data_IF_604476456298
#
_entry.id   IF_604476456298
#
_cell.length_a   1.000
_cell.length_b   1.000
_cell.length_c   1.000
_cell.angle_alpha   90.00
_cell.angle_beta   90.00
_cell.angle_gamma   90.00
#
_symmetry.space_group_name_H-M   'P 1'
#
loop_
_entity.id
_entity.type
_entity.pdbx_description
1 polymer ?
#
# COMPACT_ATOMS: atom_id res chain seq x y z
N UNK A 1 2.62 48.63 0.79
CA UNK A 1 1.17 48.65 1.24
C UNK A 1 0.92 47.35 1.57
N UNK A 2 1.03 46.41 2.62
CA UNK A 2 1.05 46.51 4.16
C UNK A 2 -0.90 45.97 3.56
N UNK A 3 -0.84 44.37 4.30
CA UNK A 3 -1.54 44.16 5.40
C UNK A 3 -1.60 42.58 5.91
N UNK A 4 -0.75 42.44 7.10
CA UNK A 4 -0.53 41.46 8.06
C UNK A 4 -2.91 41.41 8.32
N UNK A 5 -2.76 40.23 9.10
CA UNK A 5 -4.27 40.14 9.54
C UNK A 5 -3.79 39.79 10.72
N UNK A 6 -3.69 40.49 11.96
CA UNK A 6 -4.06 40.09 13.77
C UNK A 6 -5.22 39.72 13.66
N UNK A 7 -5.35 37.93 14.31
CA UNK A 7 -6.76 37.36 14.55
C UNK A 7 -6.51 37.57 16.23
N UNK A 8 -7.71 38.52 16.76
CA UNK A 8 -7.51 38.94 18.30
C UNK A 8 -7.98 37.60 19.07
N UNK A 9 -7.82 37.49 19.93
CA UNK A 9 -8.02 36.29 20.95
C UNK A 9 -9.83 37.21 22.11
N UNK A 10 -10.13 36.48 22.09
CA UNK A 10 -11.62 36.62 22.91
C UNK A 10 -11.67 35.09 23.95
N UNK A 11 -11.83 35.69 25.46
CA UNK A 11 -12.30 35.26 26.58
C UNK A 11 -13.57 35.38 26.84
N UNK A 12 -14.35 33.93 26.81
CA UNK A 12 -16.00 34.19 27.42
C UNK A 12 -15.92 32.85 28.14
N UNK A 13 -16.14 33.11 29.44
CA UNK A 13 -16.51 32.34 30.92
C UNK A 13 -17.88 31.77 30.92
N UNK A 14 -18.14 30.34 31.17
CA UNK A 14 -19.11 29.48 32.09
C UNK A 14 -20.16 29.64 31.40
N UNK A 15 -21.09 28.07 32.38
CA UNK A 15 -22.20 27.53 32.46
C UNK A 15 -22.89 26.66 31.72
N UNK A 16 -23.30 25.47 31.79
CA UNK A 16 -24.00 23.96 32.22
C UNK A 16 -25.24 24.23 31.19
N UNK A 17 -25.80 23.25 30.42
CA UNK A 17 -27.41 22.71 31.15
C UNK A 17 -27.26 21.64 29.61
N UNK A 18 -27.38 20.66 29.37
CA UNK A 18 -27.66 19.63 28.28
C UNK A 18 -29.81 19.78 27.66
N UNK A 19 -29.89 18.60 27.30
CA UNK A 19 -29.11 18.11 25.60
C UNK A 19 -29.93 18.09 24.79
N UNK A 20 -29.20 18.60 23.46
CA UNK A 20 -29.68 17.81 22.24
C UNK A 20 -29.06 17.48 21.03
N UNK A 21 -29.75 16.60 20.27
CA UNK A 21 -29.49 15.56 19.18
C UNK A 21 -28.54 16.28 18.07
N UNK A 22 -27.24 16.25 17.85
CA UNK A 22 -26.91 16.36 16.36
C UNK A 22 -25.40 15.25 16.32
N UNK A 23 -25.94 14.57 15.05
CA UNK A 23 -24.44 13.94 14.77
C UNK A 23 -23.06 14.38 14.48
N UNK A 24 -22.87 14.70 15.52
CA UNK A 24 -21.07 15.63 15.55
C UNK A 24 -20.23 14.59 16.57
N UNK A 25 -19.43 13.98 16.23
CA UNK A 25 -18.33 13.41 16.84
C UNK A 25 -17.99 13.84 18.24
N UNK A 26 -18.53 13.71 19.05
CA UNK A 26 -17.94 14.24 20.24
C UNK A 26 -16.65 14.03 20.24
N UNK A 27 -15.78 15.25 20.29
CA UNK A 27 -14.20 15.27 20.80
C UNK A 27 -14.26 15.73 22.53
N UNK A 28 -14.03 15.20 23.06
CA UNK A 28 -13.82 15.22 24.67
C UNK A 28 -12.19 15.94 24.83
N UNK A 29 -12.14 17.21 24.63
CA UNK A 29 -10.55 17.48 24.71
C UNK A 29 -9.68 17.16 26.56
N UNK A 30 -8.61 16.73 25.82
CA UNK A 30 -7.29 16.30 27.24
C UNK A 30 -7.00 17.64 26.87
N UNK A 31 -7.15 18.26 27.62
CA UNK A 31 -5.93 20.16 27.86
C UNK A 31 -4.57 20.13 28.11
N UNK A 32 -3.93 18.78 28.03
CA UNK A 32 -2.26 18.80 27.99
C UNK A 32 -1.70 18.26 26.97
N UNK A 33 -1.63 17.68 26.28
CA UNK A 33 -0.72 17.20 25.16
C UNK A 33 -1.50 17.18 23.85
N UNK A 34 -3.00 17.10 23.32
CA UNK A 34 -3.45 17.22 22.16
C UNK A 34 -2.27 16.55 20.99
N UNK A 35 -2.37 15.50 20.98
CA UNK A 35 -1.41 14.46 19.93
C UNK A 35 -2.57 13.91 18.94
N UNK A 36 -1.68 13.88 17.58
CA UNK A 36 -3.05 13.72 16.35
C UNK A 36 -2.15 12.43 15.64
N UNK A 37 -2.65 11.49 15.37
CA UNK A 37 -2.25 10.65 14.66
C UNK A 37 -2.65 10.77 12.87
N UNK A 38 -1.34 10.46 12.01
CA UNK A 38 -1.31 10.55 10.60
C UNK A 38 -1.17 9.37 10.14
N UNK A 39 -2.03 8.67 9.11
CA UNK A 39 -1.38 7.56 8.53
C UNK A 39 -1.29 7.87 7.20
N UNK A 40 -0.49 6.78 5.87
CA UNK A 40 -0.62 6.52 5.24
C UNK A 40 -0.17 5.28 4.62
N UNK A 41 -1.25 4.33 3.81
CA UNK A 41 -0.92 3.52 3.05
C UNK A 41 0.16 3.36 2.11
N UNK A 42 1.44 2.48 2.38
CA UNK A 42 2.68 2.61 1.61
C UNK A 42 2.15 1.32 0.65
N UNK A 43 2.81 1.18 -0.39
CA UNK A 43 2.80 -0.03 -1.50
C UNK A 43 3.07 -1.47 -0.98
N UNK A 44 4.55 -1.36 0.06
CA UNK A 44 4.39 -2.83 0.82
C UNK A 44 3.16 -3.53 1.70
N UNK A 45 2.02 -3.03 1.54
CA UNK A 45 0.75 -2.80 2.26
C UNK A 45 1.34 -2.46 4.56
N UNK A 46 2.48 -1.93 4.59
CA UNK A 46 2.93 -1.18 5.75
C UNK A 46 2.04 0.07 5.72
N UNK A 47 1.68 0.65 6.97
CA UNK A 47 1.13 1.86 7.03
C UNK A 47 2.25 2.75 7.58
N UNK A 48 2.68 3.86 7.02
CA UNK A 48 3.19 4.95 7.54
C UNK A 48 2.82 5.56 8.69
N UNK A 49 2.87 5.72 9.67
CA UNK A 49 2.52 5.98 10.88
C UNK A 49 3.09 7.90 11.18
N UNK A 50 2.13 9.02 11.41
CA UNK A 50 2.90 9.94 12.27
C UNK A 50 2.46 10.68 13.20
N UNK A 51 3.02 10.74 14.42
CA UNK A 51 2.25 11.13 16.09
C UNK A 51 2.72 12.92 15.68
N UNK A 52 1.84 13.75 15.97
CA UNK A 52 1.99 15.38 15.77
C UNK A 52 1.74 15.60 17.35
N UNK A 53 2.48 15.61 17.71
CA UNK A 53 1.94 16.90 19.55
C UNK A 53 1.52 18.38 19.14
N UNK A 54 0.49 18.95 19.42
CA UNK A 54 0.05 20.37 18.85
C UNK A 54 0.38 21.62 20.13
N UNK A 55 1.13 20.93 20.40
CA UNK A 55 1.44 21.67 22.14
C UNK A 55 3.11 22.85 21.90
N UNK A 56 2.63 23.74 23.03
CA UNK A 56 3.99 24.66 22.75
C UNK A 56 6.19 24.40 22.82
N UNK A 57 6.55 24.88 22.38
CA UNK A 57 7.61 25.26 22.55
C UNK A 57 8.79 24.60 23.66
N UNK A 58 7.97 24.96 24.81
CA UNK A 58 8.08 24.99 26.35
C UNK A 58 7.95 24.04 27.21
N UNK A 59 7.44 22.33 26.78
CA UNK A 59 7.12 21.60 26.76
C UNK A 59 8.01 20.59 26.76
N UNK A 60 8.64 19.77 28.23
CA UNK A 60 9.76 18.45 27.73
C UNK A 60 8.75 17.86 26.73
N UNK A 61 9.74 16.81 26.52
CA UNK A 61 9.65 15.52 25.35
C UNK A 61 8.22 14.88 26.07
N UNK A 62 7.33 14.00 25.31
CA UNK A 62 6.66 13.04 25.46
C UNK A 62 6.84 12.09 24.56
N UNK A 63 7.08 11.13 25.77
CA UNK A 63 7.28 9.14 25.25
C UNK A 63 5.84 9.19 24.97
N UNK A 64 5.08 8.46 24.08
CA UNK A 64 3.86 7.91 23.81
C UNK A 64 3.76 6.48 23.88
N UNK A 65 3.16 5.94 24.17
CA UNK A 65 2.98 3.93 23.91
C UNK A 65 1.51 3.97 23.51
N UNK A 66 1.65 3.43 22.23
CA UNK A 66 0.11 3.31 21.88
C UNK A 66 -0.46 1.42 21.25
N UNK A 67 -1.33 1.60 21.35
CA UNK A 67 -1.49 0.30 20.91
C UNK A 67 -2.39 0.44 20.02
N UNK A 68 -2.17 -0.58 18.62
CA UNK A 68 -3.26 -0.64 17.43
C UNK A 68 -3.67 -1.96 17.30
N UNK A 69 -5.32 -1.58 16.97
CA UNK A 69 -6.17 -3.25 17.54
C UNK A 69 -7.22 -2.96 15.98
N UNK A 70 -6.87 -4.20 15.71
CA UNK A 70 -7.59 -5.02 14.51
C UNK A 70 -9.43 -4.72 14.89
N UNK A 71 -9.89 -3.79 15.03
CA UNK A 71 -11.43 -4.24 15.12
C UNK A 71 -12.38 -4.56 14.61
N UNK A 72 -12.84 -6.03 14.91
CA UNK A 72 -13.31 -6.38 16.23
C UNK A 72 -12.18 -7.41 16.98
N UNK A 73 -11.36 -7.58 15.90
CA UNK A 73 -10.56 -8.56 16.60
C UNK A 73 -9.74 -8.23 17.87
N UNK A 74 -9.15 -8.93 18.98
CA UNK A 74 -8.51 -8.94 20.21
C UNK A 74 -6.84 -9.04 19.56
N UNK A 75 -6.88 -8.21 18.72
CA UNK A 75 -5.42 -8.51 18.14
C UNK A 75 -4.89 -6.82 18.95
N UNK A 76 -3.70 -7.07 19.59
CA UNK A 76 -2.93 -5.21 19.57
C UNK A 76 -1.35 -5.33 19.24
N UNK A 77 -0.84 -4.38 18.23
CA UNK A 77 0.36 -4.18 18.12
C UNK A 77 0.37 -3.18 19.42
N UNK A 78 1.81 -3.26 19.97
CA UNK A 78 2.42 -2.24 21.15
C UNK A 78 3.51 -1.81 20.40
N UNK A 79 3.71 -0.06 20.63
CA UNK A 79 4.75 0.68 20.30
C UNK A 79 5.26 1.77 20.87
N UNK A 80 6.06 2.31 21.16
CA UNK A 80 7.00 3.17 21.60
C UNK A 80 7.42 4.71 20.62
N UNK A 81 6.84 5.91 21.01
CA UNK A 81 7.52 6.74 19.98
C UNK A 81 7.60 8.07 21.20
N UNK A 82 8.81 9.00 20.57
CA UNK A 82 9.04 10.33 21.80
C UNK A 82 8.31 11.39 21.11
N UNK A 83 7.77 12.19 20.93
CA UNK A 83 7.68 13.00 20.68
C UNK A 83 7.96 15.08 21.11
N UNK A 84 8.65 15.96 20.38
CA UNK A 84 8.98 17.01 20.76
C UNK A 84 7.77 17.79 20.45
N UNK A 85 7.65 18.94 21.26
CA UNK A 85 6.17 19.73 21.06
C UNK A 85 6.56 20.40 19.83
N UNK A 86 5.14 20.85 18.92
CA UNK A 86 5.34 21.32 17.96
C UNK A 86 5.90 21.16 16.68
N UNK A 87 6.59 19.15 16.74
CA UNK A 87 7.40 18.83 16.34
C UNK A 87 6.36 17.09 15.44
N UNK A 88 6.56 16.88 13.99
CA UNK A 88 5.97 15.64 13.58
C UNK A 88 7.32 14.83 14.56
N UNK A 89 6.70 12.99 14.42
CA UNK A 89 7.69 12.25 14.73
C UNK A 89 8.26 11.84 13.94
N UNK A 90 9.29 10.74 13.86
CA UNK A 90 10.19 10.04 12.95
C UNK A 90 8.73 8.96 12.47
N UNK A 91 8.42 8.97 10.99
CA UNK A 91 7.83 8.16 10.23
C UNK A 91 7.79 6.85 11.21
N UNK A 92 7.04 6.21 11.41
CA UNK A 92 6.91 4.35 12.11
C UNK A 92 6.41 3.83 10.57
N UNK A 93 7.10 2.92 10.04
CA UNK A 93 6.55 2.17 9.26
C UNK A 93 5.88 0.54 9.68
N UNK A 94 4.72 0.86 10.09
CA UNK A 94 3.96 -0.35 10.54
C UNK A 94 3.58 -1.42 9.63
N UNK A 95 4.31 -2.61 9.48
CA UNK A 95 4.17 -3.72 9.04
C UNK A 95 3.00 -4.69 9.24
N UNK A 96 1.48 -4.11 8.61
CA UNK A 96 0.36 -4.97 9.45
C UNK A 96 0.27 -6.08 8.92
N UNK A 97 0.14 -6.91 9.98
CA UNK A 97 -0.05 -8.78 10.62
C UNK A 97 -0.64 -9.21 9.31
N UNK A 98 -0.06 -10.18 8.84
CA UNK A 98 -1.25 -11.29 7.79
C UNK A 98 -2.60 -11.60 8.85
N UNK A 99 -3.33 -11.24 7.77
CA UNK A 99 -5.04 -11.28 7.98
C UNK A 99 -5.52 -9.95 9.00
N UNK A 100 -4.52 -9.10 9.48
CA UNK A 100 -5.23 -7.79 9.49
C UNK A 100 -6.21 -7.21 8.94
N UNK A 101 -7.08 -6.71 8.85
CA UNK A 101 -7.44 -5.65 7.92
C UNK A 101 -8.17 -4.30 8.71
N UNK A 102 -8.36 -2.99 8.21
CA UNK A 102 -9.28 -2.09 8.74
C UNK A 102 -10.03 -2.37 8.77
N UNK A 103 -10.73 -1.18 9.70
CA UNK A 103 -10.45 -0.28 10.42
C UNK A 103 -9.55 -0.44 11.17
N UNK A 104 -8.35 0.47 11.37
CA UNK A 104 -7.65 0.35 12.80
C UNK A 104 -7.87 1.44 13.73
N UNK A 105 -7.84 0.61 14.79
CA UNK A 105 -7.91 1.81 15.92
C UNK A 105 -6.64 2.35 16.71
N UNK A 106 -5.56 3.44 16.36
CA UNK A 106 -4.62 3.42 17.40
C UNK A 106 -5.07 4.23 18.76
N UNK A 107 -4.32 3.79 19.85
CA UNK A 107 -4.76 4.15 21.17
C UNK A 107 -3.90 4.51 22.25
N UNK A 108 -3.61 5.33 22.75
CA UNK A 108 -2.82 5.32 23.89
C UNK A 108 -1.72 6.55 24.25
N UNK A 109 -2.06 7.45 25.37
CA UNK A 109 -0.52 8.01 25.72
C UNK A 109 -0.50 7.76 26.89
N UNK A 110 1.27 7.88 27.68
CA UNK A 110 1.39 7.52 28.48
C UNK A 110 2.69 8.22 28.64
N UNK A 111 2.89 9.06 29.78
CA UNK A 111 4.19 9.23 29.77
C UNK A 111 4.98 9.31 30.66
N UNK A 112 6.67 8.68 30.40
CA UNK A 112 7.50 7.88 30.77
C UNK A 112 8.22 9.55 31.52
N UNK A 113 8.49 10.32 32.59
CA UNK A 113 9.36 10.59 33.10
C UNK A 113 8.84 11.91 34.09
N UNK A 114 8.18 11.44 35.11
CA UNK A 114 8.77 12.58 36.37
C UNK A 114 10.13 12.67 36.20
N UNK A 115 10.84 13.98 36.07
CA UNK A 115 12.29 14.29 35.91
C UNK A 115 12.46 13.81 38.02
N UNK A 116 11.16 13.88 39.00
CA UNK A 116 11.76 13.39 40.04
C UNK A 116 11.44 12.04 40.67
N UNK A 117 10.66 11.06 40.25
CA UNK A 117 10.25 9.87 40.01
C UNK A 117 10.47 8.49 39.09
N UNK A 118 12.00 8.57 38.72
CA UNK A 118 12.12 7.33 38.13
C UNK A 118 11.33 6.13 38.51
N UNK A 119 10.35 5.48 37.84
CA UNK A 119 9.63 3.99 38.07
C UNK A 119 8.45 4.21 37.90
N UNK A 120 7.74 5.48 37.83
CA UNK A 120 5.90 5.42 38.10
C UNK A 120 5.53 5.71 36.82
N UNK A 121 4.68 4.90 35.57
CA UNK A 121 3.89 4.97 34.47
C UNK A 121 2.66 5.94 35.14
N UNK A 122 2.57 6.92 35.24
CA UNK A 122 1.59 8.19 35.13
C UNK A 122 0.48 7.49 34.17
N UNK A 123 -0.69 6.95 34.34
CA UNK A 123 -1.63 6.41 33.28
C UNK A 123 -2.15 7.78 33.28
N UNK A 124 -2.01 9.13 32.26
CA UNK A 124 -2.54 10.25 31.97
C UNK A 124 -3.98 10.19 31.43
N UNK A 125 -5.05 10.29 31.55
CA UNK A 125 -6.02 10.82 31.11
C UNK A 125 -6.78 9.68 29.94
N UNK A 126 -7.65 10.17 29.12
CA UNK A 126 -8.64 9.60 28.42
C UNK A 126 -7.42 9.08 27.06
N UNK A 127 -8.11 7.51 26.61
CA UNK A 127 -7.31 6.91 25.40
C UNK A 127 -8.19 7.82 24.36
N UNK A 128 -7.15 8.66 23.94
CA UNK A 128 -7.54 9.37 21.94
C UNK A 128 -7.49 7.82 21.06
N UNK A 129 -8.86 8.06 20.47
CA UNK A 129 -8.80 6.78 19.55
C UNK A 129 -9.01 7.83 17.97
N UNK A 130 -7.44 6.94 17.35
CA UNK A 130 -7.63 7.23 15.98
C UNK A 130 -7.72 6.62 15.47
N UNK A 131 -8.94 6.44 14.77
CA UNK A 131 -9.30 5.46 13.58
C UNK A 131 -8.50 5.47 12.37
N UNK A 132 -7.96 4.51 11.93
CA UNK A 132 -7.43 4.98 10.62
C UNK A 132 -8.61 4.13 9.61
N UNK A 133 -9.11 5.14 8.79
CA UNK A 133 -10.20 4.68 7.96
C UNK A 133 -10.16 2.86 7.53
N UNK A 134 -11.42 2.31 7.26
CA UNK A 134 -11.26 1.43 5.74
C UNK A 134 -11.16 2.19 4.15
N UNK A 135 -9.52 2.06 4.12
CA UNK A 135 -9.24 2.05 2.73
C UNK A 135 -8.79 0.93 1.66
N UNK A 136 -9.81 -0.23 2.55
CA UNK A 136 -9.77 -1.03 1.87
C UNK A 136 -8.69 -2.60 2.02
N UNK A 137 -8.64 -3.64 1.79
CA UNK A 137 -7.83 -4.99 1.68
C UNK A 137 -6.79 -4.32 1.20
N UNK A 138 -5.43 -4.57 1.37
CA UNK A 138 -4.12 -4.45 0.77
C UNK A 138 -3.78 -5.56 0.43
N UNK A 139 -3.68 -6.21 -0.19
CA UNK A 139 -3.28 -7.54 -0.87
C UNK A 139 -1.61 -7.28 -1.76
N UNK A 140 -0.74 -7.53 -1.56
CA UNK A 140 0.48 -7.79 -2.36
C UNK A 140 0.30 -9.21 -3.01
N UNK A 141 0.56 -9.12 -4.43
CA UNK A 141 0.82 -10.44 -5.07
C UNK A 141 2.05 -9.97 -5.72
N UNK A 142 2.67 -11.38 -6.16
CA UNK A 142 4.15 -11.35 -6.13
C UNK A 142 4.27 -12.69 -7.16
N UNK A 143 5.89 -12.11 -7.68
CA UNK A 143 5.96 -13.39 -8.19
C UNK A 143 7.59 -13.39 -7.75
N UNK A 144 8.25 -14.49 -6.86
CA UNK A 144 9.66 -14.72 -6.71
C UNK A 144 10.73 -15.68 -7.06
N UNK A 145 11.32 -15.90 -8.11
CA UNK A 145 12.14 -16.42 -8.81
C UNK A 145 11.20 -17.37 -9.46
N UNK A 146 12.17 -18.47 -10.40
CA UNK A 146 11.52 -19.44 -10.94
C UNK A 146 10.17 -19.93 -10.33
N UNK A 147 8.88 -19.82 -11.75
CA UNK A 147 8.33 -19.17 -11.05
C UNK A 147 7.25 -19.37 -10.21
N UNK A 148 7.62 -19.25 -8.75
CA UNK A 148 6.59 -18.83 -7.29
C UNK A 148 6.11 -17.58 -7.56
N UNK A 149 4.77 -18.07 -7.92
CA UNK A 149 3.16 -16.89 -8.05
C UNK A 149 2.45 -16.94 -6.59
N UNK A 150 2.55 -16.01 -6.45
CA UNK A 150 1.14 -15.56 -5.09
C UNK A 150 0.36 -14.20 -5.63
N UNK A 151 -0.94 -15.14 -6.12
CA UNK A 151 -2.09 -13.86 -5.65
C UNK A 151 -2.19 -12.69 -5.31
N UNK A 152 -3.30 -11.93 -5.19
CA UNK A 152 -3.81 -10.98 -4.15
C UNK A 152 -4.34 -12.18 -2.92
N UNK A 153 -5.24 -12.64 -2.96
CA UNK A 153 -5.83 -13.77 -1.73
C UNK A 153 -4.74 -14.49 -1.93
N UNK A 154 -3.46 -14.57 -1.78
CA UNK A 154 -2.48 -15.55 -1.28
C UNK A 154 -2.35 -16.84 -1.60
N UNK A 155 -3.17 -17.00 -2.75
CA UNK A 155 -2.78 -18.52 -3.57
C UNK A 155 -1.76 -18.78 -4.02
N UNK A 156 -0.99 -19.69 -3.53
CA UNK A 156 0.36 -19.59 -4.41
C UNK A 156 0.51 -20.96 -5.18
N UNK A 157 1.22 -21.03 -6.25
CA UNK A 157 1.64 -21.90 -7.75
C UNK A 157 2.52 -21.32 -8.25
N UNK A 158 3.35 -22.66 -9.05
CA UNK A 158 4.37 -22.66 -9.93
C UNK A 158 3.73 -22.72 -11.47
N UNK A 159 4.30 -21.66 -12.44
CA UNK A 159 3.91 -21.27 -13.30
C UNK A 159 4.95 -21.11 -14.65
N UNK A 160 5.00 -22.63 -15.73
CA UNK A 160 6.39 -22.02 -16.44
C UNK A 160 5.97 -22.04 -17.82
N UNK A 161 5.56 -20.43 -17.66
CA UNK A 161 5.17 -20.42 -18.87
C UNK A 161 6.10 -19.58 -19.84
N UNK A 162 6.42 -19.30 -21.12
CA UNK A 162 7.42 -18.91 -22.10
C UNK A 162 7.00 -17.74 -22.52
N UNK A 163 6.45 -16.85 -22.37
CA UNK A 163 5.94 -15.69 -23.25
C UNK A 163 5.32 -15.12 -22.45
N UNK A 164 4.45 -13.65 -22.86
CA UNK A 164 3.99 -12.77 -22.20
C UNK A 164 2.68 -13.15 -21.68
N UNK A 165 2.67 -12.52 -20.48
CA UNK A 165 1.15 -12.72 -20.11
C UNK A 165 0.45 -11.75 -19.50
N UNK A 166 -0.83 -11.49 -19.46
CA UNK A 166 -1.54 -10.83 -18.40
C UNK A 166 -1.64 -11.68 -16.94
N UNK A 167 -0.94 -10.48 -15.85
CA UNK A 167 -0.69 -10.47 -14.75
C UNK A 167 -1.32 -10.46 -13.78
N UNK A 168 -2.25 -8.91 -14.08
CA UNK A 168 -3.51 -8.54 -13.93
C UNK A 168 -3.94 -7.39 -14.79
N UNK A 169 -5.32 -7.17 -14.79
CA UNK A 169 -6.01 -6.16 -15.61
C UNK A 169 -7.16 -5.85 -14.78
N UNK A 170 -8.18 -4.38 -15.16
CA UNK A 170 -9.12 -4.18 -14.72
C UNK A 170 -10.34 -4.76 -15.67
N UNK A 171 -10.84 -5.90 -14.89
CA UNK A 171 -11.87 -7.20 -15.76
C UNK A 171 -12.85 -6.77 -16.71
N UNK A 172 -13.00 -5.36 -17.17
CA UNK A 172 -13.77 -5.20 -18.17
C UNK A 172 -13.34 -5.17 -19.62
N UNK A 173 -14.88 -4.79 -20.47
CA UNK A 173 -14.36 -4.62 -21.83
C UNK A 173 -13.09 -3.09 -22.70
N UNK A 174 -12.96 -2.28 -21.79
CA UNK A 174 -12.21 -1.21 -21.63
C UNK A 174 -11.43 -1.44 -20.56
N UNK A 175 -10.46 -1.99 -20.30
CA UNK A 175 -9.55 -1.81 -19.21
C UNK A 175 -8.83 -0.49 -18.73
N UNK A 176 -9.06 0.02 -17.68
CA UNK A 176 -8.59 1.39 -17.44
C UNK A 176 -6.46 0.62 -16.86
N UNK A 177 -6.41 -0.15 -16.81
CA UNK A 177 -4.81 -0.56 -16.64
C UNK A 177 -4.66 -2.34 -17.15
N UNK A 178 -3.95 -2.63 -17.43
CA UNK A 178 -3.18 -3.69 -17.60
C UNK A 178 -1.86 -4.14 -17.19
N UNK A 179 -1.03 -5.21 -16.40
CA UNK A 179 -0.24 -5.03 -16.14
C UNK A 179 0.07 -6.75 -16.61
N UNK A 180 1.70 -6.57 -17.58
CA UNK A 180 1.88 -8.23 -18.24
C UNK A 180 3.42 -8.37 -17.53
N UNK A 181 3.49 -9.50 -18.15
CA UNK A 181 4.91 -9.75 -17.38
C UNK A 181 5.26 -10.81 -18.59
N UNK A 182 6.52 -10.77 -19.34
CA UNK A 182 7.67 -11.85 -19.54
C UNK A 182 8.13 -12.66 -19.05
N UNK A 183 7.83 -13.67 -19.28
CA UNK A 183 8.58 -15.37 -18.71
C UNK A 183 9.45 -15.71 -20.22
N UNK A 184 10.61 -15.69 -19.81
CA UNK A 184 12.19 -16.43 -20.46
C UNK A 184 12.10 -17.92 -19.86
N UNK A 185 12.66 -18.87 -20.60
CA UNK A 185 13.02 -20.11 -20.13
C UNK A 185 14.22 -19.94 -19.99
N UNK A 186 14.89 -20.67 -18.87
CA UNK A 186 15.90 -20.71 -18.38
C UNK A 186 17.02 -21.81 -18.74
N UNK A 187 18.31 -21.78 -19.10
CA UNK A 187 19.01 -22.83 -19.53
C UNK A 187 19.06 -23.87 -18.13
N UNK A 188 18.62 -25.09 -18.67
CA UNK A 188 18.27 -26.20 -17.36
C UNK A 188 18.85 -27.61 -18.60
N UNK A 189 19.56 -27.71 -17.65
CA UNK A 189 20.60 -29.61 -18.09
C UNK A 189 19.18 -30.49 -17.77
N UNK A 190 17.97 -29.96 -17.65
CA UNK A 190 16.80 -31.01 -17.46
C UNK A 190 15.64 -31.31 -18.26
N UNK A 191 14.94 -31.81 -18.62
CA UNK A 191 13.65 -32.04 -19.14
C UNK A 191 12.65 -31.10 -19.38
N UNK A 192 12.37 -30.75 -17.71
CA UNK A 192 11.90 -29.42 -17.18
C UNK A 192 12.05 -28.37 -17.81
N UNK A 193 11.46 -27.31 -18.39
CA UNK A 193 10.82 -26.16 -18.84
C UNK A 193 10.74 -25.23 -17.28
N UNK A 194 12.31 -24.55 -17.25
CA UNK A 194 12.00 -23.37 -15.39
C UNK A 194 12.21 -21.74 -16.65
N UNK A 195 11.28 -20.53 -16.17
CA UNK A 195 11.05 -19.80 -16.48
C UNK A 195 10.96 -18.47 -15.63
N UNK A 196 11.32 -17.60 -16.00
CA UNK A 196 11.17 -16.47 -14.71
C UNK A 196 10.76 -15.43 -15.48
N UNK A 197 10.04 -14.30 -14.74
CA UNK A 197 9.95 -12.55 -15.36
C UNK A 197 11.21 -12.09 -15.69
N UNK A 198 11.63 -11.81 -17.08
CA UNK A 198 12.14 -10.74 -17.12
C UNK A 198 11.95 -9.30 -18.09
N UNK A 199 10.99 -9.08 -18.03
CA UNK A 199 10.11 -8.09 -18.49
C UNK A 199 8.77 -7.65 -18.03
N UNK A 200 8.26 -6.50 -17.57
CA UNK A 200 7.41 -6.03 -17.01
C UNK A 200 6.30 -4.71 -18.22
N UNK A 201 5.39 -5.07 -18.34
CA UNK A 201 4.83 -3.98 -19.07
C UNK A 201 3.27 -3.55 -18.10
N UNK A 202 3.50 -1.96 -17.88
CA UNK A 202 1.76 -0.99 -17.38
C UNK A 202 1.39 -0.39 -17.87
N UNK A 203 0.48 -0.87 -18.50
CA UNK A 203 -0.41 0.04 -19.53
C UNK A 203 -1.37 0.46 -18.81
N UNK A 204 -1.47 1.86 -18.62
CA UNK A 204 -2.84 2.52 -17.94
C UNK A 204 -3.55 4.12 -19.11
N UNK A 205 -4.69 3.83 -19.27
CA UNK A 205 -4.76 4.43 -20.69
C UNK A 205 -4.03 4.38 -21.88
N UNK A 206 -3.66 5.88 -22.53
CA UNK A 206 -2.72 5.84 -23.68
C UNK A 206 -1.28 5.88 -23.22
N UNK A 207 -1.16 5.43 -22.28
CA UNK A 207 0.59 5.30 -21.79
C UNK A 207 1.38 3.63 -21.44
N UNK A 208 1.81 3.32 -22.30
CA UNK A 208 2.57 2.10 -21.70
C UNK A 208 4.18 2.27 -20.98
N UNK A 209 4.46 1.59 -19.97
CA UNK A 209 5.46 1.69 -19.43
C UNK A 209 6.04 0.53 -19.41
N UNK A 210 7.05 0.36 -19.91
CA UNK A 210 7.93 -1.30 -20.28
C UNK A 210 9.27 -1.14 -19.42
N UNK A 211 9.66 -1.98 -18.85
CA UNK A 211 10.49 -2.47 -17.77
C UNK A 211 11.58 -3.96 -18.29
N UNK A 212 12.64 -3.70 -18.76
CA UNK A 212 13.09 -4.91 -19.26
C UNK A 212 14.54 -4.42 -18.39
N UNK A 213 14.84 -5.52 -17.42
CA UNK A 213 15.85 -5.48 -16.29
C UNK A 213 16.19 -3.95 -15.79
N UNK A 214 16.79 -2.99 -16.44
CA UNK A 214 17.22 -1.91 -15.40
C UNK A 214 16.72 -0.78 -16.64
N UNK A 215 16.18 -1.27 -17.84
CA UNK A 215 15.92 -0.58 -18.91
C UNK A 215 14.22 -0.45 -18.62
N UNK A 216 14.18 1.17 -18.83
CA UNK A 216 12.83 1.99 -18.63
C UNK A 216 12.64 2.79 -20.11
N UNK A 217 11.40 2.12 -20.63
CA UNK A 217 10.56 2.72 -21.41
C UNK A 217 9.42 3.19 -21.18
N UNK A 218 8.88 4.57 -22.08
CA UNK A 218 7.85 5.37 -21.66
C UNK A 218 7.48 5.18 -23.16
N UNK A 219 6.18 4.48 -23.81
CA UNK A 219 5.68 4.72 -25.55
C UNK A 219 6.54 4.46 -26.34
N UNK A 220 7.60 3.15 -25.68
CA UNK A 220 8.70 2.83 -26.71
C UNK A 220 9.99 3.83 -26.58
N UNK A 221 9.54 5.00 -26.04
CA UNK A 221 11.25 5.91 -26.11
C UNK A 221 11.62 5.56 -24.80
N UNK A 222 13.14 5.80 -24.34
CA UNK A 222 13.89 5.93 -23.19
C UNK A 222 13.47 6.78 -22.37
N UNK A 223 13.11 6.28 -20.97
CA UNK A 223 12.45 7.10 -20.40
C UNK A 223 12.68 8.70 -19.91
N UNK A 224 13.89 8.86 -19.89
CA UNK A 224 14.84 10.39 -20.39
C UNK A 224 14.29 11.12 -21.22
N UNK A 225 14.17 10.51 -22.53
CA UNK A 225 13.18 11.34 -23.54
C UNK A 225 12.25 11.64 -23.08
N UNK A 226 11.20 10.69 -22.91
CA UNK A 226 9.92 10.87 -22.73
C UNK A 226 9.40 11.88 -21.45
N UNK A 227 10.46 12.40 -20.53
CA UNK A 227 10.57 12.93 -19.77
C UNK A 227 10.78 14.54 -20.13
N UNK A 228 11.32 14.37 -21.07
CA UNK A 228 11.16 15.76 -21.99
C UNK A 228 9.83 15.92 -22.84
N UNK A 229 8.84 15.49 -22.47
CA UNK A 229 7.64 15.80 -22.72
C UNK A 229 6.34 15.70 -22.04
N UNK A 230 6.85 15.29 -20.29
CA UNK A 230 5.78 15.40 -19.34
C UNK A 230 5.64 13.76 -19.13
N UNK A 231 6.30 12.73 -19.58
CA UNK A 231 5.64 11.76 -19.56
C UNK A 231 6.21 10.52 -18.71
N UNK A 232 5.95 9.86 -18.11
CA UNK A 232 4.06 9.38 -18.03
C UNK A 232 2.99 10.34 -17.26
N UNK A 233 2.41 10.63 -17.52
CA UNK A 233 1.63 11.50 -17.19
C UNK A 233 0.20 10.70 -16.02
N UNK A 234 0.29 9.60 -16.58
CA UNK A 234 -0.61 8.63 -15.35
C UNK A 234 0.37 7.88 -14.05
N UNK A 235 1.58 7.68 -14.35
CA UNK A 235 2.20 7.07 -13.36
C UNK A 235 3.57 8.29 -12.82
N UNK A 236 3.91 7.76 -11.79
CA UNK A 236 5.20 8.23 -11.61
C UNK A 236 6.19 7.30 -11.21
N UNK A 237 7.25 7.37 -11.55
CA UNK A 237 9.02 6.20 -11.68
C UNK A 237 9.47 6.95 -10.62
N UNK A 238 9.71 5.62 -10.13
CA UNK A 238 11.13 6.15 -9.07
C UNK A 238 11.95 4.75 -9.06
N UNK A 239 13.51 5.30 -9.27
CA UNK A 239 14.02 4.11 -9.74
C UNK A 239 15.38 4.64 -8.70
N UNK A 240 15.29 3.58 -7.86
CA UNK A 240 16.03 2.80 -6.74
C UNK A 240 17.69 2.06 -7.03
N UNK A 241 18.72 2.15 -6.20
CA UNK A 241 19.75 1.44 -6.51
C UNK A 241 19.09 -0.17 -6.34
N UNK A 242 18.19 -0.97 -6.13
CA UNK A 242 17.87 -2.26 -6.12
C UNK A 242 16.49 -2.46 -6.68
N UNK A 243 15.66 -1.55 -7.07
CA UNK A 243 14.29 -1.78 -7.45
C UNK A 243 13.93 -0.38 -8.35
N UNK A 244 12.71 -0.53 -9.13
CA UNK A 244 11.92 0.43 -9.90
C UNK A 244 10.70 0.23 -9.39
N UNK A 245 9.94 1.02 -8.95
CA UNK A 245 8.93 1.45 -8.74
C UNK A 245 7.80 2.41 -9.83
N UNK A 246 6.67 1.79 -9.65
CA UNK A 246 5.87 2.30 -10.80
C UNK A 246 4.69 3.03 -9.83
N UNK A 247 3.86 4.29 -9.40
CA UNK A 247 3.04 4.32 -8.46
C UNK A 247 2.12 4.96 -9.52
N UNK A 248 0.99 4.39 -9.56
CA UNK A 248 -0.70 5.16 -10.27
C UNK A 248 -1.42 5.85 -9.08
N UNK A 249 -0.95 6.54 -8.71
CA UNK A 249 -1.72 7.38 -7.95
C UNK A 249 -3.37 7.41 -7.55
N UNK A 250 -3.81 7.84 -9.26
CA UNK A 250 -5.36 7.69 -9.60
C UNK A 250 -6.00 6.19 -9.27
N UNK A 251 -5.19 5.65 -9.52
CA UNK A 251 -5.34 4.30 -9.42
C UNK A 251 -5.23 3.54 -8.20
N UNK A 252 -4.57 4.43 -7.32
CA UNK A 252 -3.62 3.32 -6.08
C UNK A 252 -3.44 1.84 -5.91
N UNK A 253 -2.59 1.96 -7.14
CA UNK A 253 -1.90 0.52 -7.82
C UNK A 253 -0.49 1.12 -8.00
N UNK A 254 0.09 0.22 -7.43
CA UNK A 254 2.05 0.48 -7.44
C UNK A 254 2.58 -1.30 -7.88
N UNK A 255 3.68 -0.67 -8.74
CA UNK A 255 3.95 -2.01 -9.62
C UNK A 255 5.61 -2.17 -8.73
N UNK A 256 6.08 -3.07 -8.48
CA UNK A 256 7.73 -2.85 -7.98
C UNK A 256 8.40 -4.08 -9.07
N UNK A 257 9.25 -3.77 -9.21
CA UNK A 257 10.20 -4.81 -10.30
C UNK A 257 11.95 -4.86 -9.69
N UNK A 258 12.39 -5.90 -9.06
CA UNK A 258 13.68 -5.79 -9.51
C UNK A 258 13.86 -6.94 -10.70
N UNK A 259 14.40 -5.98 -11.90
CA UNK A 259 14.66 -6.81 -12.61
C UNK A 259 16.07 -7.60 -12.93
N UNK A 260 16.54 -7.36 -11.92
CA UNK A 260 17.64 -8.29 -11.88
C UNK A 260 17.68 -9.26 -10.81
N UNK A 261 16.90 -9.41 -9.91
CA UNK A 261 16.36 -10.83 -9.33
C UNK A 261 15.05 -11.36 -9.49
N UNK A 262 15.04 -11.16 -10.85
CA UNK A 262 13.73 -11.58 -11.83
C UNK A 262 12.26 -11.42 -10.26
N UNK A 263 11.79 -10.66 -9.69
CA UNK A 263 11.21 -10.20 -8.42
C UNK A 263 10.03 -9.29 -9.03
N UNK A 264 8.89 -9.37 -8.82
CA UNK A 264 7.63 -8.23 -9.43
C UNK A 264 6.95 -8.37 -7.79
N UNK A 265 6.36 -7.48 -7.55
CA UNK A 265 5.62 -7.09 -6.45
C UNK A 265 4.33 -6.30 -7.26
N UNK A 266 3.03 -6.68 -7.03
CA UNK A 266 2.08 -5.49 -7.35
C UNK A 266 1.19 -5.41 -5.80
N UNK A 267 0.90 -4.26 -6.35
CA UNK A 267 -0.35 -3.69 -5.09
C UNK A 267 -1.77 -3.43 -5.33
N UNK A 268 -2.60 -3.54 -4.80
CA UNK A 268 -3.93 -2.90 -5.18
C UNK A 268 -4.11 -2.14 -3.68
N UNK A 269 -4.22 -1.04 -3.71
CA UNK A 269 -4.62 -0.19 -2.54
C UNK A 269 -5.82 0.34 -2.64
N UNK A 270 -6.32 0.15 -3.83
CA UNK A 270 -7.92 0.98 -3.76
C UNK A 270 -8.94 -0.19 -3.84
N UNK A 271 -9.89 -0.01 -2.92
CA UNK A 271 -10.72 -0.98 -2.59
C UNK A 271 -11.93 -1.20 -3.87
N UNK A 272 -12.11 0.02 -4.61
CA UNK A 272 -12.51 -0.20 -5.72
C UNK A 272 -12.42 -1.60 -6.98
N UNK A 273 -11.22 -1.66 -6.62
CA UNK A 273 -10.59 -2.95 -7.54
C UNK A 273 -11.03 -4.33 -7.35
N UNK A 274 -11.18 -4.32 -5.72
CA UNK A 274 -11.36 -5.68 -5.33
C UNK A 274 -12.61 -6.69 -6.36
N UNK A 275 -12.30 -7.05 -6.08
CA UNK A 275 -13.34 -8.77 -7.12
C UNK A 275 -14.05 -8.23 -8.63
N UNK A 276 -13.18 -6.74 -8.54
CA UNK A 276 -12.81 -6.40 -10.24
C UNK A 276 -11.71 -6.31 -11.50
N UNK A 277 -10.56 -7.24 -11.33
CA UNK A 277 -9.09 -7.52 -11.47
C UNK A 277 -9.35 -8.73 -12.22
N UNK A 278 -8.75 -9.02 -12.85
CA UNK A 278 -8.57 -10.64 -13.48
C UNK A 278 -6.86 -10.86 -14.01
N UNK A 279 -6.23 -12.02 -13.44
CA UNK A 279 -5.07 -11.96 -14.76
C UNK A 279 -4.62 -13.30 -14.22
N UNK A 280 -3.23 -13.57 -13.90
CA UNK A 280 -2.16 -14.93 -13.44
C UNK A 280 -2.05 -14.38 -11.94
N UNK A 281 -2.63 -12.92 -11.16
CA UNK A 281 -2.49 -12.46 -10.03
C UNK A 281 -3.98 -13.07 -9.37
N UNK A 282 -5.14 -13.43 -9.75
CA UNK A 282 -6.34 -13.59 -9.29
C UNK A 282 -7.01 -12.51 -9.46
N UNK A 283 -8.19 -12.32 -8.93
CA UNK A 283 -9.28 -11.58 -9.07
C UNK A 283 -9.61 -10.44 -7.47
N UNK A 284 -8.47 -11.13 -6.69
CA UNK A 284 -8.21 -10.45 -5.42
C UNK A 284 -9.76 -10.01 -4.71
N UNK A 285 -10.51 -10.86 -4.39
CA UNK A 285 -11.88 -11.04 -3.59
C UNK A 285 -11.46 -11.51 -2.50
N UNK A 286 -10.84 -11.95 -1.72
CA UNK A 286 -10.62 -12.73 -0.36
C UNK A 286 -10.71 -13.95 -0.40
N UNK A 287 -10.81 -14.64 -1.57
CA UNK A 287 -11.03 -16.39 -1.52
C UNK A 287 -10.17 -16.68 -2.48
N UNK A 288 -8.93 -17.38 -1.91
CA UNK A 288 -7.82 -17.95 -2.92
C UNK A 288 -8.20 -19.08 -3.47
N UNK A 289 -9.40 -19.58 -3.02
CA UNK A 289 -10.34 -20.93 -4.06
C UNK A 289 -10.77 -20.72 -5.19
N UNK A 290 -10.61 -19.45 -5.73
CA UNK A 290 -11.54 -19.23 -7.08
C UNK A 290 -10.33 -18.46 -8.11
N UNK A 291 -9.17 -17.61 -7.53
CA UNK A 291 -8.25 -17.70 -8.20
C UNK A 291 -7.38 -17.79 -9.14
N UNK A 292 -7.53 -19.43 -9.59
CA UNK A 292 -7.57 -20.13 -10.90
C UNK A 292 -8.62 -19.62 -11.93
N UNK A 293 -9.31 -18.58 -11.94
CA UNK A 293 -10.12 -17.95 -13.29
C UNK A 293 -9.55 -17.84 -14.40
N UNK A 294 -9.64 -18.75 -15.09
CA UNK A 294 -9.13 -18.33 -16.62
C UNK A 294 -10.22 -16.93 -17.63
N UNK A 295 -9.64 -16.68 -18.36
CA UNK A 295 -9.89 -15.65 -18.90
C UNK A 295 -11.52 -15.54 -19.84
N UNK A 296 -12.11 -16.57 -20.33
CA UNK A 296 -13.49 -17.07 -20.16
C UNK A 296 -14.13 -17.21 -19.29
N UNK A 297 -13.70 -16.53 -17.48
CA UNK A 297 -14.54 -16.91 -16.64
C UNK A 297 -14.65 -18.02 -15.82
N UNK A 298 -14.48 -19.09 -16.33
CA UNK A 298 -14.43 -20.39 -15.71
C UNK A 298 -13.30 -20.45 -15.11
N UNK A 299 -13.10 -21.73 -13.54
CA UNK A 299 -12.10 -21.44 -13.18
C UNK A 299 -11.37 -23.21 -13.40
N UNK A 300 -10.49 -23.74 -12.93
CA UNK A 300 -9.44 -24.78 -13.53
C UNK A 300 -8.64 -24.85 -12.12
N UNK A 301 -8.24 -26.14 -11.85
CA UNK A 301 -7.26 -26.78 -11.11
C UNK A 301 -5.51 -26.68 -11.87
N UNK A 302 -5.74 -27.09 -13.26
CA UNK A 302 -4.62 -27.04 -14.02
C UNK A 302 -3.51 -25.56 -14.01
N UNK A 303 -2.88 -25.57 -13.70
CA UNK A 303 -1.94 -24.18 -13.95
C UNK A 303 -1.66 -24.10 -15.19
N UNK A 304 -1.22 -24.88 -16.23
CA UNK A 304 -0.67 -24.79 -17.35
C UNK A 304 -2.30 -24.29 -18.30
N UNK A 305 -3.18 -24.77 -17.91
CA UNK A 305 -4.28 -24.49 -19.05
C UNK A 305 -4.75 -22.89 -17.99
N UNK A 306 -4.87 -22.54 -16.78
CA UNK A 306 -4.95 -21.50 -16.44
C UNK A 306 -4.19 -20.45 -17.07
N UNK A 307 -2.42 -20.98 -16.98
CA UNK A 307 -1.69 -19.74 -17.78
C UNK A 307 -1.38 -19.57 -19.10
N UNK A 308 -2.26 -20.88 -20.10
CA UNK A 308 -2.45 -20.48 -21.48
C UNK A 308 -3.41 -19.56 -21.64
N UNK A 309 -4.57 -19.36 -20.62
CA UNK A 309 -5.74 -18.65 -21.23
C UNK A 309 -5.46 -17.05 -20.60
N UNK A 310 -4.31 -17.03 -20.08
CA UNK A 310 -3.99 -15.35 -19.97
C UNK A 310 -2.29 -14.93 -20.68
N UNK A 311 -2.48 -15.99 -21.61
CA UNK A 311 -1.31 -15.46 -22.64
C UNK A 311 -1.89 -13.94 -23.66
N UNK A 312 -0.95 -13.10 -23.53
CA UNK A 312 -1.29 -11.89 -23.83
C UNK A 312 -1.59 -12.17 -25.68
N UNK A 313 -2.79 -11.72 -26.55
CA UNK A 313 -2.93 -11.98 -27.33
C UNK A 313 -2.17 -10.87 -28.69
N UNK A 314 -1.18 -11.71 -29.98
CA UNK A 314 -0.85 -10.81 -31.01
C UNK A 314 0.56 -11.24 -30.59
N UNK A 315 0.91 -11.64 -29.19
CA UNK A 315 2.77 -11.44 -28.95
C UNK A 315 3.33 -12.48 -29.69
N UNK A 316 3.69 -12.64 -30.50
CA UNK A 316 4.91 -13.88 -30.71
C UNK A 316 6.30 -14.08 -29.86
N UNK A 317 5.65 -15.14 -29.69
CA UNK A 317 7.30 -15.67 -28.55
C UNK A 317 7.97 -16.87 -29.21
N UNK A 318 8.88 -16.78 -29.75
CA UNK A 318 9.68 -17.73 -30.35
C UNK A 318 10.74 -18.04 -29.35
N UNK A 319 10.93 -19.22 -28.92
CA UNK A 319 11.28 -19.80 -27.95
C UNK A 319 11.15 -21.24 -28.18
#
# INVERSE_FOLDING_TARGET
>A
MWKVLLISLFFISSVATAPSEDGRIRTRRDPQYDVVVSSQRQADCSLALTFIRSDSTNMPKLTVRFDIDQTPAANTHEGEIVLQPGLESETLDWNVPIGWNPPFVVSGVSMLDDPNNVGDFIQVGQRVQHTIPDDGPCVMASAKRDPHMATFDGFRYNFQGTCWYTLVKHCTENPEFEISARFEPLKSNGPEIKSRATAINVTIGDERISLDKDTILVNDQPYWVAQLSDRPRNAHIDVNSDSIVIDIARLKLEVEWDGRKHIFNAAILNPEYHGKVCGLLGNADENPHNDLQKRDGSTTLDIDEFGASWRTPGIRCDY
#
